data_IF_188813656173
#
_entry.id   IF_188813656173
#
_cell.length_a   1.000
_cell.length_b   1.000
_cell.length_c   1.000
_cell.angle_alpha   90.00
_cell.angle_beta   90.00
_cell.angle_gamma   90.00
#
_symmetry.space_group_name_H-M   'P 1'
#
loop_
_entity.id
_entity.type
_entity.pdbx_description
1 polymer ?
#
# COMPACT_ATOMS: atom_id res chain seq x y z
N UNK A 1 -19.74 16.01 -6.17
CA UNK A 1 -19.61 14.20 -6.04
C UNK A 1 -18.50 14.46 -7.31
N UNK A 2 -17.27 13.76 -6.88
CA UNK A 2 -16.06 13.40 -6.98
C UNK A 2 -15.93 12.24 -8.39
N UNK A 3 -16.03 12.16 -9.42
CA UNK A 3 -15.56 11.15 -10.28
C UNK A 3 -14.19 10.86 -10.35
N UNK A 4 -13.89 9.64 -9.58
CA UNK A 4 -12.73 9.31 -10.30
C UNK A 4 -11.99 9.17 -11.66
N UNK A 5 -11.29 9.18 -11.68
CA UNK A 5 -10.67 9.62 -13.15
C UNK A 5 -9.39 8.36 -13.32
N UNK A 6 -9.47 7.27 -12.28
CA UNK A 6 -8.43 5.67 -12.69
C UNK A 6 -9.53 5.31 -13.39
N UNK A 7 -9.53 4.92 -14.63
CA UNK A 7 -9.87 3.84 -15.30
C UNK A 7 -9.48 2.32 -14.78
N UNK A 8 -10.34 1.73 -14.20
CA UNK A 8 -10.20 0.66 -13.25
C UNK A 8 -9.62 -0.34 -14.38
N UNK A 9 -8.76 -1.16 -13.84
CA UNK A 9 -7.65 -2.46 -14.59
C UNK A 9 -7.70 -2.21 -15.60
N UNK A 10 -5.91 -1.91 -15.77
CA UNK A 10 -4.60 -2.57 -16.93
C UNK A 10 -3.34 -2.51 -15.74
N UNK A 11 -3.74 -3.23 -14.99
CA UNK A 11 -2.47 -3.35 -13.90
C UNK A 11 -1.92 -4.90 -14.41
N UNK A 12 -0.79 -4.86 -14.52
CA UNK A 12 0.24 -6.41 -14.67
C UNK A 12 0.12 -6.99 -13.47
N UNK A 13 0.19 -8.33 -13.60
CA UNK A 13 -0.19 -9.33 -12.43
C UNK A 13 1.70 -9.30 -11.79
N UNK A 14 1.28 -8.30 -10.43
CA UNK A 14 2.67 -8.63 -9.86
C UNK A 14 3.38 -10.22 -9.08
N UNK A 15 4.63 -10.02 -9.08
CA UNK A 15 5.08 -11.31 -8.65
C UNK A 15 6.64 -10.54 -7.84
N UNK A 16 6.76 -10.96 -6.71
CA UNK A 16 8.10 -10.26 -5.80
C UNK A 16 8.87 -11.62 -5.44
N UNK A 17 9.85 -11.88 -5.40
CA UNK A 17 10.23 -12.50 -4.97
C UNK A 17 10.02 -14.67 -4.92
N UNK A 18 9.28 -14.38 -6.46
CA UNK A 18 8.69 -15.61 -7.11
C UNK A 18 7.46 -15.77 -6.25
N UNK A 19 6.79 -14.79 -5.46
CA UNK A 19 5.39 -14.77 -4.57
C UNK A 19 4.53 -13.59 -5.60
N UNK A 20 3.55 -14.52 -6.19
CA UNK A 20 2.18 -14.02 -6.51
C UNK A 20 1.25 -12.94 -5.94
N UNK A 21 1.28 -11.48 -6.05
CA UNK A 21 0.91 -10.36 -5.46
C UNK A 21 -0.75 -9.59 -5.86
N UNK A 22 -0.85 -10.59 -6.83
CA UNK A 22 -2.29 -9.83 -8.03
C UNK A 22 -1.66 -8.47 -8.56
N UNK A 23 -2.68 -8.04 -9.25
CA UNK A 23 -2.87 -6.42 -10.07
C UNK A 23 -2.99 -6.02 -9.33
N UNK A 24 -2.89 -5.59 -8.60
CA UNK A 24 -2.80 -4.41 -7.35
C UNK A 24 -1.85 -3.93 -7.00
N UNK A 25 -1.22 -2.91 -7.74
CA UNK A 25 0.30 -2.08 -7.70
C UNK A 25 0.57 -1.49 -6.58
N UNK A 26 -0.75 -1.33 -4.99
CA UNK A 26 -0.33 -0.84 -3.69
C UNK A 26 0.85 -1.48 -3.38
N UNK A 27 1.04 -2.50 -3.64
CA UNK A 27 2.72 -2.75 -3.21
C UNK A 27 3.77 -2.92 -3.56
N UNK A 28 3.72 -2.18 -4.77
CA UNK A 28 5.21 -1.41 -5.32
C UNK A 28 5.61 0.34 -4.78
N UNK A 29 4.81 0.51 -3.95
CA UNK A 29 4.61 1.84 -3.13
C UNK A 29 5.42 1.60 -2.07
N UNK A 30 5.02 0.38 -1.30
CA UNK A 30 6.28 0.04 -0.10
C UNK A 30 7.54 -0.37 0.10
N UNK A 31 7.95 -0.55 -1.44
CA UNK A 31 9.48 -1.48 -1.59
C UNK A 31 10.21 0.29 -1.74
N UNK A 32 11.36 0.09 -1.35
CA UNK A 32 12.31 0.84 -1.05
C UNK A 32 13.32 0.26 -2.96
N UNK A 33 13.36 1.24 -3.96
CA UNK A 33 13.90 1.27 -4.93
C UNK A 33 15.29 0.96 -4.73
N UNK A 34 16.27 1.19 -3.40
CA UNK A 34 17.57 0.91 -3.37
C UNK A 34 17.54 -0.82 -3.21
N UNK A 35 16.39 -1.70 -2.96
CA UNK A 35 16.37 -2.84 -2.17
C UNK A 35 15.95 -3.38 -3.65
N UNK A 36 15.29 -3.06 -4.68
CA UNK A 36 14.95 -3.86 -5.90
C UNK A 36 16.28 -3.94 -6.43
N UNK A 37 16.32 -5.54 -6.76
CA UNK A 37 18.01 -6.38 -7.85
C UNK A 37 17.66 -6.08 -9.01
N UNK A 38 16.46 -6.61 -9.36
CA UNK A 38 16.01 -6.70 -10.98
C UNK A 38 14.42 -6.43 -11.17
N UNK A 39 14.01 -5.87 -12.36
CA UNK A 39 12.69 -5.83 -12.37
C UNK A 39 12.89 -6.38 -14.15
N UNK A 40 11.51 -7.41 -14.18
CA UNK A 40 11.15 -8.31 -15.39
C UNK A 40 9.91 -7.89 -15.74
N UNK A 41 9.35 -7.58 -16.99
CA UNK A 41 8.01 -7.25 -17.66
C UNK A 41 7.89 -8.41 -18.57
N UNK A 42 6.92 -9.57 -18.21
CA UNK A 42 6.50 -10.55 -19.27
C UNK A 42 4.99 -10.34 -20.39
N UNK A 43 5.51 -9.95 -21.09
CA UNK A 43 4.03 -9.26 -22.26
C UNK A 43 3.62 -10.29 -23.55
N UNK A 44 4.34 -11.55 -23.32
CA UNK A 44 3.76 -12.31 -24.27
C UNK A 44 2.51 -13.13 -24.17
N UNK A 45 1.63 -12.97 -24.60
CA UNK A 45 0.29 -14.39 -24.69
C UNK A 45 0.23 -15.30 -24.24
N UNK A 46 1.83 -15.77 -24.33
CA UNK A 46 1.81 -17.24 -23.24
C UNK A 46 2.20 -17.08 -21.75
N UNK A 47 2.46 -15.99 -20.70
CA UNK A 47 1.98 -15.99 -19.94
C UNK A 47 0.98 -15.98 -18.74
N UNK A 48 -0.27 -15.89 -19.44
CA UNK A 48 -1.01 -16.43 -19.10
C UNK A 48 -1.45 -18.13 -18.96
N UNK A 49 -0.44 -18.86 -19.36
CA UNK A 49 -0.59 -20.45 -19.19
C UNK A 49 0.12 -20.38 -18.19
N UNK A 50 1.14 -19.79 -17.26
CA UNK A 50 2.21 -20.24 -16.27
C UNK A 50 1.22 -19.30 -14.74
N UNK A 51 0.64 -18.03 -15.12
CA UNK A 51 0.20 -17.52 -14.14
C UNK A 51 -1.33 -16.91 -14.41
N UNK A 52 -2.28 -17.50 -15.15
CA UNK A 52 -3.54 -17.63 -15.20
C UNK A 52 -3.98 -16.08 -15.49
N UNK A 53 -5.86 -15.66 -15.54
CA UNK A 53 -6.43 -15.01 -15.70
C UNK A 53 -5.65 -13.26 -15.37
N UNK A 54 -4.83 -13.56 -14.24
CA UNK A 54 -4.68 -12.15 -13.33
C UNK A 54 -3.25 -11.57 -14.53
N UNK A 55 -2.52 -13.00 -15.24
CA UNK A 55 -1.84 -12.49 -16.32
C UNK A 55 -1.54 -12.01 -17.72
N UNK A 56 -3.19 -11.34 -17.94
CA UNK A 56 -3.50 -10.75 -19.20
C UNK A 56 -2.99 -9.93 -19.68
N UNK A 57 -3.05 -8.80 -18.89
CA UNK A 57 -2.36 -7.34 -18.59
C UNK A 57 -0.64 -7.57 -18.81
N UNK A 58 -0.18 -8.99 -18.84
CA UNK A 58 1.15 -8.96 -18.71
C UNK A 58 1.34 -9.41 -17.28
N UNK A 59 2.89 -9.60 -16.90
CA UNK A 59 3.50 -9.96 -15.58
C UNK A 59 4.48 -9.22 -15.35
N UNK A 60 4.53 -7.96 -13.80
CA UNK A 60 5.64 -7.61 -13.19
C UNK A 60 6.43 -8.38 -12.33
N UNK A 61 7.71 -9.13 -12.88
CA UNK A 61 8.42 -9.69 -12.05
C UNK A 61 9.60 -8.85 -10.98
N UNK A 62 9.39 -8.55 -9.67
CA UNK A 62 10.34 -7.66 -8.91
C UNK A 62 11.52 -8.72 -8.22
N UNK A 63 12.31 -8.50 -8.15
CA UNK A 63 13.47 -9.59 -7.60
C UNK A 63 14.11 -8.22 -6.48
N UNK A 64 14.46 -9.22 -5.02
CA UNK A 64 14.73 -7.68 -3.93
C UNK A 64 16.12 -8.22 -3.47
N UNK A 65 16.73 -7.42 -3.62
CA UNK A 65 18.62 -7.90 -2.84
C UNK A 65 18.35 -8.58 -1.57
N UNK A 66 17.79 -8.21 -0.54
CA UNK A 66 17.28 -8.49 0.28
C UNK A 66 16.22 -9.66 0.57
N UNK A 67 16.03 -11.12 -0.19
CA UNK A 67 14.82 -12.05 -0.25
C UNK A 67 14.26 -12.18 0.99
N UNK A 68 14.04 -11.28 2.02
CA UNK A 68 13.59 -11.34 3.24
C UNK A 68 12.03 -11.35 3.00
N UNK A 69 11.97 -12.94 3.40
CA UNK A 69 10.74 -13.06 2.65
C UNK A 69 9.47 -12.97 3.52
N UNK A 70 10.11 -12.90 4.54
CA UNK A 70 8.97 -13.08 6.12
C UNK A 70 8.33 -11.51 5.99
N UNK A 71 8.84 -10.69 5.78
CA UNK A 71 8.11 -8.95 5.57
C UNK A 71 6.59 -9.28 4.38
N UNK A 72 6.92 -10.14 3.27
CA UNK A 72 6.35 -10.07 2.40
C UNK A 72 5.03 -11.03 2.76
N UNK A 73 5.42 -12.12 3.32
CA UNK A 73 4.76 -13.50 3.58
C UNK A 73 3.98 -13.25 4.93
N UNK A 74 4.43 -12.28 5.73
CA UNK A 74 3.34 -11.70 6.79
C UNK A 74 2.28 -10.59 6.24
N UNK A 75 2.67 -10.13 5.33
CA UNK A 75 2.13 -9.27 4.43
C UNK A 75 0.74 -9.80 3.61
N UNK A 76 1.27 -10.91 3.23
CA UNK A 76 0.57 -12.17 1.78
C UNK A 76 -1.02 -12.24 3.03
N UNK A 77 -0.27 -13.16 4.43
CA UNK A 77 -0.79 -13.46 4.93
C UNK A 77 -2.66 -12.60 6.16
N UNK A 78 -1.60 -11.18 6.24
CA UNK A 78 -2.54 -10.17 6.88
C UNK A 78 -3.55 -9.65 5.80
N UNK A 79 -2.87 -9.48 4.12
CA UNK A 79 -3.56 -9.20 2.99
C UNK A 79 -5.01 -10.07 2.51
N UNK A 80 -4.58 -11.40 2.97
CA UNK A 80 -5.48 -12.45 2.38
C UNK A 80 -6.70 -12.65 3.21
N UNK A 81 -6.41 -12.90 4.55
CA UNK A 81 -7.30 -13.46 5.72
C UNK A 81 -8.29 -12.34 5.76
N UNK A 82 -8.34 -10.98 5.79
CA UNK A 82 -9.40 -9.58 6.00
C UNK A 82 -10.10 -9.71 4.58
N UNK A 83 -10.09 -10.37 3.27
CA UNK A 83 -11.35 -10.47 2.42
C UNK A 83 -12.65 -10.85 2.78
N UNK A 84 -13.10 -10.98 3.63
CA UNK A 84 -14.05 -12.30 4.63
C UNK A 84 -15.11 -10.91 5.95
N UNK A 85 -15.80 -10.39 4.99
CA UNK A 85 -17.11 -9.99 6.08
C UNK A 85 -17.41 -9.56 7.21
N UNK A 86 -16.68 -8.16 7.22
CA UNK A 86 -16.84 -7.62 8.64
C UNK A 86 -17.64 -6.04 8.07
N UNK A 87 -18.57 -5.55 9.29
CA UNK A 87 -19.10 -4.56 8.92
C UNK A 87 -18.17 -3.22 8.72
N UNK A 88 -18.84 -2.81 7.68
CA UNK A 88 -17.77 -1.29 7.76
C UNK A 88 -17.72 -0.17 8.71
N UNK A 89 -17.05 -0.49 9.02
CA UNK A 89 -16.76 0.81 10.23
C UNK A 89 -16.22 2.62 9.58
N UNK A 90 -16.54 3.32 10.77
CA UNK A 90 -15.71 4.60 10.46
C UNK A 90 -14.43 4.97 11.10
N UNK A 91 -13.59 5.02 10.59
CA UNK A 91 -11.97 5.17 10.87
C UNK A 91 -11.82 6.43 11.14
N UNK A 92 -11.32 7.37 11.93
CA UNK A 92 -10.91 8.36 12.34
C UNK A 92 -9.55 8.66 13.09
N UNK A 93 -8.90 9.90 12.75
CA UNK A 93 -7.42 9.78 13.08
C UNK A 93 -7.17 11.09 13.35
N UNK A 94 -6.01 11.70 14.05
CA UNK A 94 -4.99 12.74 13.71
C UNK A 94 -3.80 12.46 13.38
N UNK A 95 -3.49 12.91 11.85
CA UNK A 95 -1.64 12.65 11.69
C UNK A 95 -0.90 14.16 11.75
N UNK A 96 0.12 13.68 12.71
CA UNK A 96 0.84 14.80 13.45
C UNK A 96 2.37 14.08 13.00
N UNK A 97 3.61 15.29 12.94
CA UNK A 97 4.80 14.87 13.08
C UNK A 97 5.20 14.57 14.85
N UNK A 98 6.55 14.60 15.40
CA UNK A 98 7.02 14.08 16.52
C UNK A 98 6.98 15.49 17.55
N UNK A 99 6.68 16.49 16.86
CA UNK A 99 6.44 17.77 17.79
C UNK A 99 4.87 17.88 17.91
N UNK A 100 4.26 17.16 17.32
CA UNK A 100 2.67 17.10 17.68
C UNK A 100 2.09 17.81 16.74
N UNK A 101 2.76 18.95 15.62
CA UNK A 101 2.12 19.73 14.57
C UNK A 101 1.14 18.61 13.36
N UNK A 102 0.01 19.31 13.46
CA UNK A 102 -0.33 18.30 12.59
C UNK A 102 0.12 17.93 11.05
N UNK A 103 -0.28 17.17 10.08
CA UNK A 103 0.44 16.78 9.06
C UNK A 103 -0.87 16.86 7.92
N UNK A 104 -0.48 17.93 7.05
CA UNK A 104 -1.84 18.12 6.29
C UNK A 104 -1.65 17.13 4.93
N UNK A 105 -2.13 16.90 3.80
CA UNK A 105 -2.67 16.27 2.95
C UNK A 105 -1.65 14.79 2.70
N UNK A 106 -1.32 14.20 3.74
CA UNK A 106 -0.94 12.74 3.89
C UNK A 106 -1.93 11.77 3.13
N UNK A 107 -1.16 11.18 1.94
CA UNK A 107 -2.03 9.96 1.53
C UNK A 107 -2.46 8.79 2.66
N UNK A 108 -3.36 8.51 2.57
CA UNK A 108 -4.18 7.17 3.54
C UNK A 108 -4.59 6.28 2.47
N UNK A 109 -4.42 4.86 2.17
CA UNK A 109 -4.27 4.03 1.23
C UNK A 109 -5.11 3.04 2.29
N UNK A 110 -6.34 2.36 2.16
CA UNK A 110 -6.55 0.91 3.06
C UNK A 110 -6.14 0.02 1.63
N UNK A 111 -5.21 -0.70 2.11
CA UNK A 111 -4.28 -1.57 1.10
C UNK A 111 -5.58 -2.75 0.55
N UNK A 112 -6.42 -3.13 1.93
CA UNK A 112 -7.47 -3.95 1.74
C UNK A 112 -8.52 -4.06 0.08
N UNK A 113 -8.85 -2.89 0.34
CA UNK A 113 -10.50 -1.87 -0.02
C UNK A 113 -9.51 -1.01 -1.51
N UNK A 114 -8.32 -0.85 -1.56
CA UNK A 114 -7.80 0.02 -2.80
C UNK A 114 -8.42 1.21 -2.99
N UNK A 115 -8.94 1.82 -1.81
CA UNK A 115 -8.91 3.52 -1.39
C UNK A 115 -8.21 4.09 -1.03
N UNK A 116 -7.90 5.20 -1.55
CA UNK A 116 -7.10 5.91 -0.78
C UNK A 116 -7.80 8.03 -0.83
N UNK A 117 -7.58 8.38 0.27
CA UNK A 117 -7.82 9.33 1.08
C UNK A 117 -6.71 10.38 1.39
N UNK A 118 -6.78 11.62 2.00
CA UNK A 118 -5.78 12.46 2.35
C UNK A 118 -6.45 12.94 3.66
N UNK A 119 -5.22 13.26 4.52
CA UNK A 119 -5.61 14.71 5.80
C UNK A 119 -5.87 15.90 5.31
N UNK A 120 -6.66 16.44 5.82
CA UNK A 120 -7.16 17.90 5.89
C UNK A 120 -5.86 18.65 6.57
N UNK A 121 -6.17 20.23 6.50
CA UNK A 121 -5.40 20.97 7.01
C UNK A 121 -5.14 21.08 8.87
N UNK A 122 -5.94 20.21 9.32
CA UNK A 122 -6.00 19.66 10.61
C UNK A 122 -5.24 18.74 10.64
N UNK A 123 -4.58 17.95 9.95
CA UNK A 123 -4.26 16.90 9.87
C UNK A 123 -5.31 15.56 10.27
N UNK A 124 -6.95 15.73 10.00
CA UNK A 124 -7.66 14.98 10.61
C UNK A 124 -7.94 13.97 9.19
N UNK A 125 -7.92 12.81 9.54
CA UNK A 125 -8.93 12.06 8.67
C UNK A 125 -9.98 11.28 8.36
N UNK A 126 -11.05 10.71 8.25
CA UNK A 126 -12.16 9.65 8.26
C UNK A 126 -12.09 9.49 7.10
N UNK A 127 -12.40 7.90 7.39
CA UNK A 127 -12.77 7.01 5.98
C UNK A 127 -13.45 5.99 6.55
N UNK A 128 -14.00 5.03 5.77
CA UNK A 128 -14.94 3.88 5.67
C UNK A 128 -14.11 2.48 5.54
N UNK A 129 -13.89 1.56 6.27
CA UNK A 129 -12.90 0.78 6.92
C UNK A 129 -13.58 -0.49 7.13
N UNK A 130 -13.07 -1.85 7.29
CA UNK A 130 -13.23 -2.68 8.02
C UNK A 130 -12.08 -2.79 9.44
N UNK A 131 -12.88 -3.79 10.48
CA UNK A 131 -11.69 -4.19 11.25
C UNK A 131 -10.64 -5.42 10.63
N UNK A 132 -9.41 -5.10 11.01
CA UNK A 132 -8.69 -5.78 10.65
C UNK A 132 -8.04 -5.34 9.30
N UNK A 133 -8.69 -4.40 8.33
CA UNK A 133 -8.10 -3.65 7.27
C UNK A 133 -6.93 -2.79 7.63
N UNK A 134 -5.50 -2.58 6.75
CA UNK A 134 -4.35 -2.01 6.73
C UNK A 134 -4.66 -1.03 6.24
N UNK A 135 -4.24 0.08 6.89
CA UNK A 135 -4.25 1.68 6.29
C UNK A 135 -2.32 1.33 6.58
N UNK A 136 -2.37 2.56 5.13
CA UNK A 136 -0.94 2.58 4.44
C UNK A 136 -0.74 4.91 4.68
N UNK A 137 -0.01 5.23 5.20
CA UNK A 137 0.20 6.21 5.66
C UNK A 137 1.90 6.45 5.10
N UNK A 138 1.65 7.69 3.64
CA UNK A 138 2.84 8.21 3.15
C UNK A 138 2.29 9.99 2.60
N UNK A 139 3.47 10.20 3.14
CA UNK A 139 3.93 11.84 2.39
C UNK A 139 5.27 12.23 2.34
N UNK A 140 5.61 12.27 1.02
CA UNK A 140 6.88 12.96 0.78
C UNK A 140 7.84 13.43 1.70
N UNK A 141 9.14 13.15 1.92
CA UNK A 141 9.83 13.84 3.28
C UNK A 141 9.36 13.19 4.61
N UNK A 142 8.38 12.36 4.61
CA UNK A 142 8.56 11.52 5.87
C UNK A 142 8.75 9.95 5.27
N UNK A 143 8.59 9.22 6.49
CA UNK A 143 9.11 8.08 6.57
C UNK A 143 7.68 7.33 6.78
N UNK A 144 7.22 6.15 5.76
CA UNK A 144 6.03 5.54 5.85
C UNK A 144 5.61 4.96 7.03
N UNK A 145 4.24 5.14 7.49
CA UNK A 145 3.45 4.42 8.47
C UNK A 145 2.11 3.45 7.80
N UNK A 146 2.52 2.16 8.66
CA UNK A 146 0.97 1.03 8.37
C UNK A 146 0.74 0.85 9.60
N UNK A 147 -0.80 0.75 9.55
CA UNK A 147 -1.79 0.19 10.66
C UNK A 147 -2.38 -0.81 10.10
N UNK A 148 -2.44 -1.61 11.43
CA UNK A 148 -3.81 -2.48 11.17
C UNK A 148 -4.94 -2.00 11.92
N UNK A 149 -5.58 -1.60 11.60
CA UNK A 149 -7.13 -1.46 12.40
C UNK A 149 -7.73 -2.21 13.30
N UNK A 150 -7.66 -2.38 14.44
CA UNK A 150 -8.30 -2.29 15.60
C UNK A 150 -9.15 -1.45 16.41
N UNK A 151 -9.34 -0.21 16.26
CA UNK A 151 -9.76 0.45 16.73
C UNK A 151 -10.50 1.33 15.65
N UNK A 152 -11.56 2.25 16.07
CA UNK A 152 -12.61 3.43 15.18
C UNK A 152 -11.59 4.55 15.49
N UNK A 153 -10.56 4.64 16.44
CA UNK A 153 -9.58 5.92 16.33
C UNK A 153 -8.50 5.70 16.37
N UNK A 154 -7.36 5.68 15.47
CA UNK A 154 -6.11 5.98 15.05
C UNK A 154 -5.47 7.42 15.14
N UNK A 155 -4.88 7.67 16.17
CA UNK A 155 -3.61 8.95 16.22
C UNK A 155 -2.34 8.63 15.44
N UNK A 156 -1.65 8.53 14.76
CA UNK A 156 -0.45 8.67 13.74
C UNK A 156 0.24 10.04 13.94
N UNK A 157 1.91 9.40 14.27
CA UNK A 157 2.92 10.10 14.54
C UNK A 157 4.04 9.74 13.13
N UNK A 158 4.05 10.26 12.14
CA UNK A 158 5.12 10.47 10.55
C UNK A 158 6.08 11.11 11.17
N UNK A 159 7.43 10.41 11.32
CA UNK A 159 8.86 11.13 11.19
C UNK A 159 9.37 11.62 10.23
N UNK A 160 10.38 12.24 10.29
CA UNK A 160 10.76 12.91 9.04
C UNK A 160 11.90 12.18 8.68
N UNK A 161 12.05 11.40 7.20
CA UNK A 161 12.83 10.52 6.16
C UNK A 161 14.13 11.52 6.17
N UNK A 162 14.54 11.37 7.40
CA UNK A 162 16.08 11.73 7.57
C UNK A 162 17.33 11.04 6.39
N UNK A 163 17.28 10.50 5.63
CA UNK A 163 18.03 9.79 4.42
C UNK A 163 18.00 10.55 3.53
N UNK A 164 17.72 11.87 3.40
CA UNK A 164 18.72 12.94 2.48
C UNK A 164 18.99 13.94 3.29
N UNK A 165 20.77 13.73 3.80
CA UNK A 165 21.68 15.04 4.04
C UNK A 165 22.46 14.83 2.71
N UNK A 166 22.08 15.47 2.07
CA UNK A 166 23.07 15.75 0.34
C UNK A 166 24.18 16.50 0.96
N UNK A 167 24.93 15.69 0.67
CA UNK A 167 26.50 16.40 0.90
C UNK A 167 26.65 17.45 -0.32
#
# INVERSE_FOLDING_TARGET
MYKSIYEKENNPLIVINGILLGNDTAFLNIINPKEIESITVLKDSAVTKIYGKGARKGVLILTLKNKNINSIEKFKTTYNLYSSGSEEIKITGTITNSQKNPIENVIITNLNRKESFRSDSQGKYTLTSRENDILYFYLKGYKSETIKIKNTKNDIVLKKDDTKKIK
#
